data_IF_151440295207
#
_entry.id   IF_151440295207
#
_cell.length_a   1.000
_cell.length_b   1.000
_cell.length_c   1.000
_cell.angle_alpha   90.00
_cell.angle_beta   90.00
_cell.angle_gamma   90.00
#
_symmetry.space_group_name_H-M   'P 1'
#
loop_
_entity.id
_entity.type
_entity.pdbx_description
1 polymer ?
#
# COMPACT_ATOMS: atom_id res chain seq x y z
N UNK A 1 -14.39 13.40 -11.77
CA UNK A 1 -13.11 13.62 -11.76
C UNK A 1 -13.12 14.07 -10.40
N UNK A 2 -12.42 13.57 -9.43
CA UNK A 2 -12.22 13.76 -8.34
C UNK A 2 -11.33 14.73 -8.14
N UNK A 3 -10.85 15.45 -6.87
CA UNK A 3 -10.51 16.82 -7.22
C UNK A 3 -8.70 16.34 -7.09
N UNK A 4 -8.14 15.63 -6.65
CA UNK A 4 -6.80 15.02 -7.02
C UNK A 4 -6.10 13.96 -8.32
N UNK A 5 -7.16 13.55 -9.01
CA UNK A 5 -6.42 13.44 -10.57
C UNK A 5 -5.90 11.81 -10.17
N UNK A 6 -6.34 10.93 -9.07
CA UNK A 6 -6.23 9.62 -8.74
C UNK A 6 -7.86 9.18 -9.05
N UNK A 7 -7.78 7.77 -9.71
CA UNK A 7 -8.99 7.07 -10.02
C UNK A 7 -9.73 7.04 -8.51
N UNK A 8 -10.76 7.03 -8.21
CA UNK A 8 -11.66 6.52 -6.88
C UNK A 8 -11.60 5.00 -6.46
N UNK A 9 -11.56 4.49 -6.15
CA UNK A 9 -11.79 2.82 -6.07
C UNK A 9 -11.65 2.49 -4.34
N UNK A 10 -13.30 2.23 -4.21
CA UNK A 10 -14.05 2.39 -2.82
C UNK A 10 -15.12 1.02 -3.12
N UNK A 11 -15.15 -0.11 -1.88
CA UNK A 11 -16.25 -0.69 -1.78
C UNK A 11 -17.51 -0.44 -0.59
N UNK A 12 -18.59 -0.03 -1.22
CA UNK A 12 -19.46 -0.25 0.22
C UNK A 12 -19.66 -1.06 0.51
N UNK A 13 -19.92 -1.17 2.45
CA UNK A 13 -20.19 -1.83 3.02
C UNK A 13 -20.34 -1.30 4.26
N UNK A 14 -19.75 -2.19 5.39
CA UNK A 14 -20.23 -2.17 6.85
C UNK A 14 -19.24 -1.48 7.75
N UNK A 15 -18.89 -0.67 8.76
CA UNK A 15 -17.55 0.29 9.20
C UNK A 15 -16.94 1.34 8.45
N UNK A 16 -16.75 1.62 9.01
CA UNK A 16 -16.08 2.92 9.23
C UNK A 16 -14.05 3.19 8.08
N UNK A 17 -14.14 3.35 6.98
CA UNK A 17 -12.83 3.32 5.92
C UNK A 17 -11.78 3.99 6.62
N UNK A 18 -10.99 4.04 7.28
CA UNK A 18 -9.68 4.67 7.18
C UNK A 18 -8.60 4.36 7.06
N UNK A 19 -7.25 5.43 6.75
CA UNK A 19 -6.02 4.56 6.71
C UNK A 19 -5.10 4.58 7.58
N UNK A 20 -4.47 3.70 7.92
CA UNK A 20 -3.72 2.94 8.91
C UNK A 20 -2.26 3.62 8.73
N UNK A 21 -1.48 4.64 9.27
CA UNK A 21 -0.48 5.14 9.09
C UNK A 21 0.90 5.20 9.76
N UNK A 22 1.53 4.01 9.43
CA UNK A 22 3.19 3.76 10.23
C UNK A 22 3.70 4.31 9.48
N UNK A 23 3.89 5.48 10.23
CA UNK A 23 5.11 6.68 10.04
C UNK A 23 6.81 6.23 10.17
N UNK A 24 7.39 6.41 9.21
CA UNK A 24 9.08 6.54 9.38
C UNK A 24 9.75 6.96 10.32
N UNK A 25 10.52 6.04 11.22
CA UNK A 25 11.38 6.45 12.64
C UNK A 25 12.26 5.54 12.63
N UNK A 26 13.69 6.43 12.83
CA UNK A 26 14.92 5.88 12.70
C UNK A 26 15.23 4.43 13.81
N UNK A 27 14.25 4.39 14.60
CA UNK A 27 13.61 3.18 15.81
C UNK A 27 13.24 2.01 15.06
N UNK A 28 12.44 2.46 14.08
CA UNK A 28 11.33 1.34 13.10
C UNK A 28 12.10 1.08 11.75
N UNK A 29 13.36 1.82 11.67
CA UNK A 29 14.20 0.99 10.10
C UNK A 29 14.09 0.29 9.51
N UNK A 30 14.52 -0.88 10.17
CA UNK A 30 14.61 -2.02 10.18
C UNK A 30 13.21 -2.68 9.75
N UNK A 31 11.86 -2.71 10.64
CA UNK A 31 10.72 -2.43 10.29
C UNK A 31 10.26 -2.19 8.97
N UNK A 32 10.74 -0.82 8.67
CA UNK A 32 10.32 -0.13 7.65
C UNK A 32 11.19 -0.15 6.34
N UNK A 33 12.10 -0.93 6.00
CA UNK A 33 13.06 -1.28 5.16
C UNK A 33 12.87 -0.75 3.96
N UNK A 34 11.77 -1.94 3.75
CA UNK A 34 11.35 -2.37 2.11
C UNK A 34 10.03 -1.15 2.12
N UNK A 35 10.00 -0.47 2.35
CA UNK A 35 8.91 1.13 2.68
C UNK A 35 9.42 2.17 2.30
N UNK A 36 8.45 3.33 1.62
CA UNK A 36 9.05 4.22 1.14
C UNK A 36 9.23 5.17 3.11
N UNK A 37 10.24 6.37 1.94
CA UNK A 37 10.76 7.16 3.76
C UNK A 37 9.23 7.57 4.47
N UNK A 38 8.50 7.75 3.93
CA UNK A 38 7.02 8.12 4.96
C UNK A 38 6.42 7.08 5.82
N UNK A 39 6.73 5.84 5.18
CA UNK A 39 6.35 4.67 6.20
C UNK A 39 5.24 4.09 5.15
N UNK A 40 4.48 2.79 6.16
CA UNK A 40 3.69 2.70 5.32
C UNK A 40 2.13 2.76 5.68
N UNK A 41 1.20 3.10 4.36
CA UNK A 41 0.03 3.82 4.74
C UNK A 41 -0.52 2.52 4.01
N UNK A 42 -1.85 2.21 4.74
CA UNK A 42 -2.71 0.63 4.25
C UNK A 42 -4.03 0.94 4.51
N UNK A 43 -5.16 0.76 3.68
CA UNK A 43 -6.34 0.79 3.78
C UNK A 43 -6.73 -0.03 5.52
N UNK A 44 -7.75 0.52 6.02
CA UNK A 44 -8.24 -0.45 7.14
C UNK A 44 -10.18 0.11 7.54
N UNK A 45 -10.48 -0.75 7.65
CA UNK A 45 -12.30 -0.29 8.63
C UNK A 45 -12.09 -0.91 9.99
N UNK A 46 -12.77 0.41 10.41
CA UNK A 46 -13.34 0.20 11.99
C UNK A 46 -14.70 -0.55 11.83
N UNK A 47 -15.12 -1.66 12.95
CA UNK A 47 -15.80 -1.95 13.05
C UNK A 47 -16.08 -2.48 14.22
N UNK A 48 -17.61 -1.93 14.85
CA UNK A 48 -18.27 -2.31 15.83
C UNK A 48 -18.45 -3.97 15.85
N UNK A 49 -17.47 -4.49 16.92
CA UNK A 49 -17.72 -6.21 16.96
C UNK A 49 -18.95 -6.71 18.15
N UNK A 50 -19.27 -6.40 18.90
CA UNK A 50 -20.16 -6.10 20.13
C UNK A 50 -20.57 -4.82 20.96
N UNK A 51 -21.50 -4.98 21.20
CA UNK A 51 -22.24 -3.89 21.83
C UNK A 51 -23.08 -4.45 23.05
N UNK A 52 -22.66 -4.14 24.37
CA UNK A 52 -23.09 -5.10 25.52
C UNK A 52 -23.52 -4.12 26.90
N UNK A 53 -24.69 -4.62 27.28
CA UNK A 53 -25.42 -3.34 28.25
C UNK A 53 -24.47 -3.50 29.82
N UNK A 54 -23.92 -2.89 29.70
CA UNK A 54 -23.07 -2.91 30.99
C UNK A 54 -24.33 -2.56 32.89
N UNK A 55 -24.87 -1.47 32.07
CA UNK A 55 -25.95 -0.49 32.99
C UNK A 55 -27.02 0.25 32.32
N UNK A 56 -28.22 0.47 32.84
CA UNK A 56 -28.96 1.19 32.53
C UNK A 56 -28.31 2.22 31.68
N UNK A 57 -27.35 2.98 32.36
CA UNK A 57 -26.72 4.42 31.48
C UNK A 57 -25.40 3.65 30.73
N UNK A 58 -24.90 2.63 31.28
CA UNK A 58 -23.34 2.42 29.99
C UNK A 58 -23.62 0.86 29.05
N UNK A 59 -23.09 1.82 27.76
CA UNK A 59 -22.77 0.74 27.06
C UNK A 59 -21.35 0.10 26.95
N UNK A 60 -20.93 -1.19 26.93
CA UNK A 60 -19.14 -1.40 26.37
C UNK A 60 -19.38 -1.72 25.21
N UNK A 61 -18.82 -1.03 24.08
CA UNK A 61 -18.85 -1.22 22.40
C UNK A 61 -17.07 -1.78 22.47
N UNK A 62 -16.79 -2.88 21.41
CA UNK A 62 -16.02 -3.62 20.88
C UNK A 62 -15.62 -2.91 19.66
N UNK A 63 -14.50 -2.42 19.49
CA UNK A 63 -13.90 -2.32 18.05
C UNK A 63 -12.68 -3.18 17.67
N UNK A 64 -13.14 -3.04 15.84
CA UNK A 64 -11.86 -4.20 15.34
C UNK A 64 -11.48 -3.12 14.31
N UNK A 65 -9.87 -3.15 14.30
CA UNK A 65 -9.66 -2.81 12.63
C UNK A 65 -9.43 -4.09 11.84
N UNK A 66 -9.92 -4.04 10.55
CA UNK A 66 -10.26 -4.77 9.82
C UNK A 66 -9.16 -4.48 8.45
N UNK A 67 -8.28 -5.55 8.05
CA UNK A 67 -7.78 -4.96 6.87
C UNK A 67 -8.76 -5.50 5.41
N UNK A 68 -9.39 -4.92 4.51
CA UNK A 68 -10.16 -5.28 3.93
C UNK A 68 -9.82 -5.85 3.00
N UNK A 69 -8.10 -5.82 2.75
CA UNK A 69 -8.38 -6.89 1.45
C UNK A 69 -8.27 -8.48 1.76
N UNK A 70 -8.40 -8.63 3.07
CA UNK A 70 -8.05 -9.91 3.37
C UNK A 70 -9.22 -9.96 3.95
N UNK A 71 -9.97 -9.06 4.74
CA UNK A 71 -11.48 -9.44 5.25
C UNK A 71 -12.59 -8.83 4.77
N UNK A 72 -12.80 -9.60 3.87
CA UNK A 72 -13.73 -8.78 2.80
C UNK A 72 -15.14 -8.99 3.33
N UNK A 73 -16.08 -9.68 4.11
CA UNK A 73 -16.99 -10.00 4.51
C UNK A 73 -16.91 -10.15 6.06
N UNK A 74 -17.78 -9.74 6.90
CA UNK A 74 -18.20 -9.82 8.33
C UNK A 74 -19.41 -10.19 8.27
N UNK A 75 -19.67 -11.05 9.36
CA UNK A 75 -20.83 -11.92 9.33
C UNK A 75 -21.58 -10.79 10.81
N UNK A 76 -22.54 -10.30 10.46
CA UNK A 76 -23.05 -9.45 12.17
C UNK A 76 -24.74 -10.47 11.83
N UNK A 77 -25.04 -10.91 12.92
CA UNK A 77 -26.32 -11.63 13.63
C UNK A 77 -26.94 -12.41 12.49
N UNK A 78 -25.86 -13.20 12.06
CA UNK A 78 -26.21 -14.45 10.84
C UNK A 78 -26.07 -14.25 9.59
N UNK A 79 -26.21 -13.06 9.43
CA UNK A 79 -26.44 -12.11 8.23
C UNK A 79 -24.43 -11.80 8.04
N UNK A 80 -24.09 -11.74 6.29
CA UNK A 80 -23.02 -11.50 5.67
C UNK A 80 -23.00 -10.35 4.95
N UNK A 81 -22.32 -9.19 5.46
CA UNK A 81 -21.87 -8.24 4.81
C UNK A 81 -20.86 -7.37 4.25
N UNK A 82 -20.77 -6.83 3.01
CA UNK A 82 -19.12 -6.64 3.08
C UNK A 82 -18.92 -5.62 3.86
N UNK A 83 -17.17 -5.81 4.01
CA UNK A 83 -16.54 -4.34 4.75
C UNK A 83 -16.42 -3.47 4.01
N UNK A 84 -16.97 -2.00 4.34
CA UNK A 84 -16.55 -0.75 3.71
C UNK A 84 -14.82 -0.83 3.11
N UNK A 85 -14.43 -0.19 2.37
CA UNK A 85 -13.08 0.20 1.97
C UNK A 85 -13.00 1.52 1.31
N UNK A 86 -11.57 2.26 1.46
CA UNK A 86 -11.33 3.32 0.73
C UNK A 86 -9.61 2.58 0.07
N UNK A 87 -9.30 1.78 -0.86
CA UNK A 87 -8.47 1.65 -1.48
C UNK A 87 -7.37 2.59 -1.89
N UNK A 88 -7.77 4.06 -1.90
CA UNK A 88 -7.49 4.94 -2.54
C UNK A 88 -6.74 6.08 -1.96
N UNK A 89 -7.49 6.08 -0.64
CA UNK A 89 -6.99 6.83 0.24
C UNK A 89 -5.34 6.82 0.91
N UNK A 90 -5.04 5.19 0.70
CA UNK A 90 -3.50 5.37 1.52
C UNK A 90 -2.52 5.91 0.22
N UNK A 91 -3.16 5.90 -1.32
CA UNK A 91 -2.06 6.57 -2.20
C UNK A 91 -2.21 8.01 -2.08
N UNK A 92 -3.58 8.45 -1.81
CA UNK A 92 -3.85 9.95 -1.59
C UNK A 92 -3.28 10.58 -0.54
N UNK A 93 -3.04 9.92 0.46
CA UNK A 93 -2.34 10.28 1.97
C UNK A 93 -0.65 10.47 1.08
N UNK A 94 -0.44 9.16 1.34
CA UNK A 94 1.09 9.02 0.38
C UNK A 94 1.48 10.42 -0.15
N UNK A 95 0.51 10.60 -1.38
CA UNK A 95 0.86 11.57 -2.38
C UNK A 95 0.37 13.09 -1.51
N UNK A 96 -0.49 13.54 -0.59
CA UNK A 96 -0.88 14.61 -0.05
C UNK A 96 0.86 15.38 0.19
N UNK A 97 0.70 16.98 -0.22
CA UNK A 97 1.74 17.57 0.28
C UNK A 97 3.24 17.40 -1.53
N UNK A 98 2.66 16.28 -2.64
CA UNK A 98 3.88 16.41 -3.49
C UNK A 98 3.41 17.33 -4.54
N UNK A 99 3.78 18.18 -5.24
CA UNK A 99 4.05 18.71 -6.01
C UNK A 99 5.41 18.06 -7.37
N UNK A 100 5.36 16.63 -6.60
CA UNK A 100 6.46 15.76 -6.92
C UNK A 100 6.11 15.44 -8.97
N UNK A 101 5.05 14.97 -9.42
CA UNK A 101 5.43 14.94 -10.37
C UNK A 101 6.35 16.00 -11.43
N UNK A 102 5.93 17.57 -10.85
CA UNK A 102 7.50 17.93 -11.38
C UNK A 102 8.51 18.09 -10.90
N UNK A 103 8.93 17.53 -9.88
CA UNK A 103 10.05 16.99 -9.56
C UNK A 103 10.88 15.77 -9.88
N UNK A 104 10.17 14.76 -10.09
CA UNK A 104 10.33 13.52 -10.41
C UNK A 104 11.11 13.86 -12.10
N UNK A 105 10.81 14.80 -12.89
CA UNK A 105 11.02 15.32 -14.29
C UNK A 105 12.58 16.07 -13.84
N UNK A 106 12.64 16.84 -12.94
CA UNK A 106 13.91 17.44 -12.22
C UNK A 106 15.00 16.88 -11.61
N UNK A 107 14.48 15.41 -10.82
CA UNK A 107 15.48 14.35 -10.80
C UNK A 107 16.00 14.02 -11.05
N UNK A 108 15.57 13.28 -12.27
CA UNK A 108 15.94 12.68 -13.27
C UNK A 108 17.48 12.19 -14.05
N UNK A 109 18.20 14.04 -13.96
CA UNK A 109 19.43 13.91 -13.87
C UNK A 109 20.39 14.15 -12.74
N UNK A 110 19.89 13.36 -11.63
CA UNK A 110 20.33 12.92 -10.43
C UNK A 110 20.36 11.35 -10.13
N UNK A 111 21.84 10.85 -10.97
CA UNK A 111 21.87 9.45 -11.04
C UNK A 111 22.35 8.94 -9.09
N UNK A 112 22.94 9.68 -8.54
CA UNK A 112 23.70 9.21 -7.08
C UNK A 112 22.44 8.81 -5.72
N UNK A 113 21.45 9.98 -6.11
CA UNK A 113 20.45 10.02 -5.27
C UNK A 113 19.49 8.87 -5.58
N UNK A 114 19.12 8.72 -7.02
CA UNK A 114 18.42 7.67 -7.38
C UNK A 114 18.74 5.77 -7.06
N UNK A 115 20.33 5.83 -6.89
CA UNK A 115 20.92 4.67 -6.48
C UNK A 115 20.42 4.29 -5.13
N UNK A 116 21.12 5.23 -4.43
CA UNK A 116 20.46 4.97 -2.93
C UNK A 116 18.57 4.67 -2.77
N UNK A 117 17.87 5.01 -3.45
CA UNK A 117 16.09 4.81 -3.50
C UNK A 117 16.12 3.58 -4.32
N UNK A 118 17.06 3.08 -4.99
CA UNK A 118 16.84 1.90 -5.62
C UNK A 118 16.22 0.50 -4.71
N UNK A 119 15.22 -0.17 -5.87
CA UNK A 119 14.92 -1.40 -4.59
C UNK A 119 13.40 -1.61 -4.70
N UNK A 120 12.97 -2.79 -3.98
CA UNK A 120 11.57 -3.16 -4.06
C UNK A 120 11.25 -2.65 -2.81
N UNK A 121 9.85 -2.00 -3.35
CA UNK A 121 9.13 -1.69 -2.20
C UNK A 121 7.61 -2.62 -2.31
N UNK A 122 7.05 -2.69 -0.73
CA UNK A 122 6.51 -3.16 -0.44
C UNK A 122 5.15 -2.37 -0.74
N UNK A 123 4.01 -2.72 -1.04
CA UNK A 123 2.76 -1.65 -0.47
C UNK A 123 1.89 -2.12 0.34
N UNK A 124 2.59 -2.94 1.28
CA UNK A 124 1.76 -4.09 1.90
C UNK A 124 2.50 -4.73 2.83
N UNK A 125 2.49 -5.29 4.55
CA UNK A 125 3.21 -6.32 5.07
C UNK A 125 3.34 -7.46 3.85
N UNK A 126 4.57 -8.41 3.80
CA UNK A 126 4.75 -8.77 2.91
C UNK A 126 3.84 -10.54 3.76
N UNK A 127 3.20 -11.03 2.71
CA UNK A 127 2.64 -12.84 3.20
C UNK A 127 3.02 -13.38 2.01
N UNK A 128 3.83 -14.53 2.84
CA UNK A 128 4.29 -15.87 2.06
C UNK A 128 3.31 -16.79 1.38
N UNK A 129 2.02 -16.55 1.55
CA UNK A 129 0.85 -17.01 1.15
C UNK A 129 0.42 -16.90 -0.46
N UNK A 130 0.81 -15.45 -0.60
CA UNK A 130 0.45 -14.80 -1.94
C UNK A 130 1.31 -14.66 -3.03
N UNK A 131 1.41 -15.01 -4.36
CA UNK A 131 2.14 -14.79 -5.29
C UNK A 131 2.47 -13.14 -5.37
N UNK A 132 3.93 -12.81 -5.24
CA UNK A 132 4.50 -11.53 -4.99
C UNK A 132 4.35 -11.04 -7.04
N UNK A 133 4.06 -9.92 -7.48
CA UNK A 133 3.84 -9.23 -8.77
C UNK A 133 4.62 -7.78 -8.45
N UNK A 134 5.72 -8.09 -8.69
CA UNK A 134 6.42 -6.61 -9.20
C UNK A 134 6.23 -6.10 -10.41
N UNK A 135 5.75 -4.58 -10.15
CA UNK A 135 5.52 -4.07 -10.47
C UNK A 135 7.01 -2.78 -11.18
N UNK A 136 7.35 -2.92 -12.55
CA UNK A 136 8.30 -2.11 -13.02
C UNK A 136 8.03 -0.91 -13.48
N UNK A 137 8.90 0.48 -13.11
CA UNK A 137 8.69 1.48 -14.26
C UNK A 137 9.51 1.57 -15.45
N UNK A 138 8.94 2.45 -16.72
CA UNK A 138 9.95 2.37 -17.58
C UNK A 138 10.77 3.36 -17.73
N UNK A 139 11.38 3.70 -19.44
CA UNK A 139 12.25 4.76 -19.24
C UNK A 139 11.38 5.85 -18.98
N UNK A 140 11.87 7.44 -18.26
CA UNK A 140 11.81 8.33 -18.13
C UNK A 140 10.42 8.62 -17.04
N UNK A 141 10.53 7.52 -15.97
CA UNK A 141 9.12 6.89 -14.90
C UNK A 141 9.77 6.81 -13.54
N UNK A 142 8.90 7.21 -12.50
CA UNK A 142 9.28 6.59 -11.20
C UNK A 142 7.98 5.86 -10.72
N UNK A 143 8.02 5.38 -9.50
CA UNK A 143 7.04 4.28 -9.66
C UNK A 143 5.61 4.98 -9.19
N UNK A 144 5.30 6.23 -9.02
CA UNK A 144 4.09 6.75 -9.06
C UNK A 144 3.01 6.47 -10.13
N UNK A 145 3.78 5.78 -11.44
CA UNK A 145 2.41 5.80 -12.34
C UNK A 145 1.61 4.55 -12.58
N UNK A 146 2.03 3.91 -10.90
CA UNK A 146 0.92 3.27 -10.44
C UNK A 146 0.21 3.74 -9.51
N UNK A 147 -0.17 4.39 -9.25
CA UNK A 147 -0.95 5.51 -8.48
C UNK A 147 -2.54 4.61 -8.44
N UNK A 148 -3.04 4.85 -9.59
CA UNK A 148 -4.38 3.98 -9.78
C UNK A 148 -4.54 2.77 -10.07
N UNK A 149 -3.37 2.09 -11.07
CA UNK A 149 -3.62 0.59 -10.61
C UNK A 149 -2.80 -0.22 -9.20
N UNK A 150 -2.26 0.21 -8.57
CA UNK A 150 -2.26 -0.46 -7.26
C UNK A 150 -3.47 -0.75 -6.46
N UNK A 151 -4.20 0.76 -6.65
CA UNK A 151 -5.52 0.80 -5.43
C UNK A 151 -6.67 -0.43 -6.19
N UNK A 152 -6.61 -0.09 -7.50
CA UNK A 152 -7.80 -1.29 -8.41
C UNK A 152 -7.28 -2.53 -8.55
N UNK A 153 -6.10 -3.17 -8.42
CA UNK A 153 -5.53 -4.36 -8.39
C UNK A 153 -5.52 -4.36 -7.14
N UNK A 154 -5.71 -3.84 -6.11
CA UNK A 154 -5.86 -4.31 -4.04
C UNK A 154 -7.34 -4.65 -4.24
N UNK A 155 -8.71 -4.13 -4.84
CA UNK A 155 -9.49 -3.67 -4.60
C UNK A 155 -10.20 -5.17 -5.08
N UNK A 156 -9.47 -5.36 -6.18
CA UNK A 156 -10.46 -6.82 -7.06
C UNK A 156 -10.19 -8.08 -5.79
N UNK A 157 -10.81 -8.13 -4.72
CA UNK A 157 -10.70 -9.71 -4.57
C UNK A 157 -10.26 -10.91 -4.93
N UNK A 158 -10.69 -11.49 -6.35
CA UNK A 158 -10.05 -12.49 -6.92
C UNK A 158 -7.99 -12.06 -7.59
N UNK A 159 -7.81 -10.67 -7.22
CA UNK A 159 -6.73 -10.35 -7.31
C UNK A 159 -5.53 -10.55 -6.11
N UNK A 160 -6.00 -9.85 -5.10
CA UNK A 160 -5.64 -9.31 -3.70
C UNK A 160 -5.48 -10.58 -2.72
N UNK A 161 -5.99 -11.94 -2.63
CA UNK A 161 -6.47 -12.78 -2.16
C UNK A 161 -5.28 -13.83 -2.66
N UNK A 162 -4.67 -13.48 -3.76
CA UNK A 162 -3.78 -14.48 -4.59
C UNK A 162 -2.56 -13.96 -4.63
N UNK A 163 -2.37 -12.73 -4.92
CA UNK A 163 -1.18 -11.73 -5.84
C UNK A 163 -1.17 -10.62 -4.63
N UNK A 164 0.23 -10.73 -4.24
CA UNK A 164 0.72 -9.43 -3.58
C UNK A 164 1.60 -8.28 -4.35
N UNK A 165 0.85 -7.27 -4.85
CA UNK A 165 2.23 -6.18 -5.40
C UNK A 165 2.80 -5.69 -4.92
N UNK A 166 4.15 -5.66 -5.52
CA UNK A 166 5.03 -4.98 -5.47
C UNK A 166 5.57 -3.92 -6.21
N UNK A 167 6.44 -2.97 -5.78
CA UNK A 167 7.15 -2.27 -7.07
C UNK A 167 8.77 -1.51 -7.03
N UNK A 168 9.48 -1.92 -8.27
CA UNK A 168 10.80 -1.90 -8.14
C UNK A 168 11.10 -0.19 -8.94
N UNK A 169 11.99 0.22 -8.29
CA UNK A 169 12.54 1.42 -8.73
C UNK A 169 13.80 1.31 -8.96
N UNK A 170 14.21 1.58 -9.83
CA UNK A 170 15.87 2.20 -10.23
C UNK A 170 16.28 3.56 -11.35
N UNK A 171 17.61 3.50 -11.74
CA UNK A 171 17.57 4.64 -12.33
C UNK A 171 17.64 4.32 -14.24
N UNK A 172 16.18 4.49 -14.86
CA UNK A 172 16.23 4.26 -15.95
C UNK A 172 16.85 4.78 -17.09
N UNK A 173 18.28 5.32 -16.41
CA UNK A 173 19.04 6.06 -17.06
C UNK A 173 20.50 4.46 -17.42
N UNK A 174 19.78 3.70 -16.30
CA UNK A 174 21.28 2.43 -16.17
C UNK A 174 21.01 1.42 -17.95
N UNK A 175 21.91 0.73 -18.43
CA UNK A 175 22.17 0.15 -19.40
C UNK A 175 20.98 -1.04 -19.08
N UNK A 176 20.41 -1.71 -19.66
CA UNK A 176 19.22 -2.98 -19.62
C UNK A 176 20.09 -3.89 -18.81
N UNK A 177 21.22 -4.31 -18.90
CA UNK A 177 22.05 -5.01 -18.47
C UNK A 177 22.32 -5.40 -16.65
N UNK A 178 22.70 -3.31 -16.43
CA UNK A 178 22.49 -3.01 -14.91
C UNK A 178 21.55 -3.14 -14.58
N UNK A 179 20.07 -2.71 -14.84
CA UNK A 179 19.13 -2.67 -14.27
C UNK A 179 18.69 -4.32 -13.66
N UNK A 180 19.03 -4.97 -15.06
CA UNK A 180 18.57 -6.57 -14.41
C UNK A 180 19.42 -6.95 -13.06
N UNK A 181 20.59 -6.64 -13.20
CA UNK A 181 21.67 -7.22 -12.82
C UNK A 181 21.09 -6.15 -10.75
N UNK A 182 20.95 -5.20 -10.88
CA UNK A 182 20.18 -4.50 -10.01
C UNK A 182 19.37 -5.44 -9.38
N UNK A 183 17.92 -5.57 -10.15
CA UNK A 183 16.83 -6.16 -10.25
C UNK A 183 17.14 -7.91 -9.18
N UNK A 184 17.97 -8.45 -10.07
CA UNK A 184 18.20 -9.97 -9.41
C UNK A 184 19.03 -9.74 -8.30
N UNK A 185 19.71 -8.90 -7.61
CA UNK A 185 20.29 -8.36 -6.38
C UNK A 185 19.50 -8.14 -5.25
N UNK A 186 18.51 -7.02 -5.58
CA UNK A 186 17.37 -6.74 -5.11
C UNK A 186 16.27 -7.72 -4.60
N UNK A 187 16.09 -9.02 -5.74
CA UNK A 187 15.28 -10.08 -5.45
C UNK A 187 15.82 -11.11 -4.51
N UNK A 188 16.93 -11.42 -4.66
CA UNK A 188 18.07 -12.37 -4.00
C UNK A 188 18.10 -12.10 -2.31
N UNK A 189 18.34 -10.73 -2.05
CA UNK A 189 17.93 -10.11 -0.95
C UNK A 189 16.57 -9.93 -0.05
N UNK A 190 15.49 -9.64 -0.98
CA UNK A 190 14.18 -9.51 -0.30
C UNK A 190 14.14 -11.12 0.18
N UNK A 191 14.16 -12.16 -0.89
CA UNK A 191 14.01 -13.92 -0.53
C UNK A 191 14.71 -14.16 0.46
N UNK A 192 15.81 -13.22 1.46
CA UNK A 192 16.92 -13.54 2.38
C UNK A 192 15.71 -13.22 3.50
N UNK A 193 15.00 -11.83 3.45
CA UNK A 193 14.80 -11.00 4.75
C UNK A 193 13.51 -10.51 4.72
N UNK A 194 12.66 -11.26 3.97
CA UNK A 194 10.83 -11.48 3.86
C UNK A 194 10.43 -12.79 4.03
#
# INVERSE_FOLDING_TARGET
MSEKGVEKETREGIGAPFVGIRDYRPERAEELKFFPSRGLHVPVTLTVDSCENVSDSKVRLTFSQRNPMLEQVMRVKGQDFLVAADFTAPIAFLLAGRNEALQGVKGFFNAEAKIKQSGIYLTEPYDPNRIPVLLMHGLVSVPIIWRDIVPSLTSDSRLSTRYQFMVFTYPSSYPIAESALLLRNQLAAARVQL
#
